data_IF_777083708837
#
_entry.id   IF_777083708837
#
_cell.length_a   1.000
_cell.length_b   1.000
_cell.length_c   1.000
_cell.angle_alpha   90.00
_cell.angle_beta   90.00
_cell.angle_gamma   90.00
#
_symmetry.space_group_name_H-M   'P 1'
#
loop_
_entity.id
_entity.type
_entity.pdbx_description
1 polymer ?
#
# COMPACT_ATOMS: atom_id res chain seq x y z
N UNK A 1 15.24 -5.46 -25.78
CA UNK A 1 14.46 -5.35 -25.12
C UNK A 1 14.77 -3.91 -23.88
N UNK A 2 16.38 -3.99 -23.18
CA UNK A 2 16.82 -2.98 -22.54
C UNK A 2 16.38 -1.85 -22.81
N UNK A 3 17.19 -1.60 -23.94
CA UNK A 3 17.22 -0.37 -24.39
C UNK A 3 16.03 -0.08 -24.96
N UNK A 4 14.75 -0.81 -25.14
CA UNK A 4 13.50 -0.23 -25.25
C UNK A 4 12.62 0.22 -24.26
N UNK A 5 12.91 -0.34 -22.85
CA UNK A 5 12.47 0.25 -21.57
C UNK A 5 13.22 1.45 -21.31
N UNK A 6 14.48 1.54 -21.60
CA UNK A 6 15.31 2.66 -20.76
C UNK A 6 15.21 4.12 -21.88
N UNK A 7 14.77 4.03 -23.24
CA UNK A 7 13.83 5.26 -23.59
C UNK A 7 12.69 5.47 -23.65
N UNK A 8 12.07 4.28 -23.21
CA UNK A 8 10.35 4.55 -22.71
C UNK A 8 10.41 5.15 -21.80
N UNK A 9 11.42 5.21 -20.83
CA UNK A 9 11.26 5.54 -19.14
C UNK A 9 11.36 7.18 -19.73
N UNK A 10 12.46 7.43 -20.97
CA UNK A 10 12.97 8.73 -20.99
C UNK A 10 11.61 9.70 -21.38
N UNK A 11 10.20 9.31 -21.47
CA UNK A 11 8.95 9.75 -22.13
C UNK A 11 7.98 9.70 -20.84
N UNK A 12 8.31 11.04 -20.21
CA UNK A 12 6.99 11.11 -19.17
C UNK A 12 5.44 10.12 -19.35
N UNK A 13 5.22 10.61 -20.69
CA UNK A 13 3.72 10.11 -20.76
C UNK A 13 3.76 8.62 -20.16
N UNK A 14 4.56 7.42 -20.74
CA UNK A 14 4.55 6.12 -21.11
C UNK A 14 4.99 5.88 -19.87
N UNK A 15 5.45 6.08 -18.80
CA UNK A 15 6.71 5.63 -17.62
C UNK A 15 5.46 4.90 -16.75
N UNK A 16 4.37 4.95 -16.41
CA UNK A 16 3.31 4.57 -15.48
C UNK A 16 3.07 3.06 -16.72
N UNK A 17 3.06 3.21 -17.12
CA UNK A 17 3.11 1.97 -18.32
C UNK A 17 4.36 0.77 -18.17
N UNK A 18 5.45 1.52 -18.43
CA UNK A 18 6.68 0.95 -18.30
C UNK A 18 6.66 0.17 -16.31
N UNK A 19 6.27 0.93 -15.48
CA UNK A 19 6.63 0.32 -14.40
C UNK A 19 5.25 -0.81 -13.94
N UNK A 20 4.31 -0.89 -14.62
CA UNK A 20 3.56 -1.88 -14.98
C UNK A 20 3.85 -3.02 -15.77
N UNK A 21 4.25 -2.99 -16.53
CA UNK A 21 5.30 -4.38 -17.49
C UNK A 21 6.37 -4.85 -16.69
N UNK A 22 7.00 -3.95 -15.84
CA UNK A 22 7.81 -4.44 -14.73
C UNK A 22 7.32 -5.05 -13.91
N UNK A 23 6.77 -4.93 -13.25
CA UNK A 23 5.21 -5.32 -11.65
C UNK A 23 5.14 -6.81 -12.75
N UNK A 24 4.45 -7.19 -13.97
CA UNK A 24 4.23 -8.49 -14.44
C UNK A 24 5.78 -9.05 -14.84
N UNK A 25 6.48 -8.22 -15.39
CA UNK A 25 8.32 -9.56 -15.55
C UNK A 25 8.39 -9.62 -14.49
N UNK A 26 8.52 -9.24 -13.64
CA UNK A 26 9.11 -9.99 -11.88
C UNK A 26 10.98 -9.78 -12.58
N UNK A 27 11.47 -8.85 -13.35
CA UNK A 27 12.84 -8.95 -13.45
C UNK A 27 13.54 -8.13 -12.32
N UNK A 28 14.31 -9.01 -12.14
CA UNK A 28 15.45 -8.82 -10.87
C UNK A 28 16.44 -7.51 -11.28
N UNK A 29 16.79 -7.28 -12.83
CA UNK A 29 18.09 -6.78 -13.40
C UNK A 29 17.20 -4.79 -13.64
N UNK A 30 15.94 -4.99 -12.99
CA UNK A 30 15.34 -3.46 -13.22
C UNK A 30 15.38 -2.85 -11.90
N UNK A 31 16.07 -3.44 -10.41
CA UNK A 31 16.19 -2.99 -9.22
C UNK A 31 16.44 -1.22 -9.22
N UNK A 32 17.91 -1.44 -10.11
CA UNK A 32 18.08 -0.15 -9.50
C UNK A 32 17.58 1.23 -10.63
N UNK A 33 16.82 1.25 -11.67
CA UNK A 33 15.87 1.95 -12.16
C UNK A 33 14.54 1.86 -11.06
N UNK A 34 14.38 0.91 -10.48
CA UNK A 34 12.99 1.11 -10.02
C UNK A 34 13.40 1.82 -8.35
N UNK A 35 14.77 1.73 -7.55
CA UNK A 35 15.34 2.29 -6.94
C UNK A 35 15.20 4.22 -7.06
N UNK A 36 16.28 4.14 -8.10
CA UNK A 36 16.21 5.71 -8.44
C UNK A 36 15.11 6.57 -8.51
N UNK A 37 14.08 6.58 -9.01
CA UNK A 37 12.57 6.55 -9.14
C UNK A 37 11.51 6.45 -7.91
N UNK A 38 11.90 5.75 -6.61
CA UNK A 38 11.72 5.73 -5.59
C UNK A 38 12.34 7.12 -5.13
N UNK A 39 13.66 6.62 -5.12
CA UNK A 39 14.21 8.05 -4.61
C UNK A 39 14.02 9.28 -4.87
N UNK A 40 13.76 9.91 -6.06
CA UNK A 40 13.10 11.24 -6.58
C UNK A 40 11.53 11.52 -6.28
N UNK A 41 11.04 10.43 -6.38
CA UNK A 41 9.15 10.33 -6.02
C UNK A 41 8.57 11.70 -6.93
N UNK A 42 8.93 11.83 -7.88
CA UNK A 42 8.61 13.72 -8.25
C UNK A 42 7.01 13.15 -8.66
N UNK A 43 6.43 12.09 -9.62
CA UNK A 43 5.24 11.77 -9.40
C UNK A 43 4.33 10.50 -8.43
N UNK A 44 3.60 10.83 -7.97
CA UNK A 44 3.11 10.11 -6.85
C UNK A 44 2.42 8.89 -7.47
N UNK A 45 2.07 9.03 -8.58
CA UNK A 45 1.04 8.03 -9.10
C UNK A 45 2.41 6.78 -9.57
N UNK A 46 3.35 7.25 -10.19
CA UNK A 46 4.66 6.74 -11.00
C UNK A 46 5.01 6.32 -9.66
N UNK A 47 5.34 7.00 -8.43
CA UNK A 47 6.06 6.24 -7.34
C UNK A 47 5.41 5.24 -6.91
N UNK A 48 3.87 5.01 -6.74
CA UNK A 48 3.40 4.37 -5.69
C UNK A 48 3.27 2.93 -7.12
N UNK A 49 3.55 2.89 -7.88
CA UNK A 49 3.91 2.02 -9.26
C UNK A 49 4.85 1.10 -9.12
N UNK A 50 6.00 2.13 -8.88
CA UNK A 50 7.38 1.37 -9.05
C UNK A 50 7.49 0.64 -7.37
N UNK A 51 7.02 1.26 -6.18
CA UNK A 51 7.22 0.96 -5.10
C UNK A 51 6.13 -0.79 -5.23
N UNK A 52 4.92 -0.62 -5.93
CA UNK A 52 4.32 -2.05 -6.18
C UNK A 52 5.13 -2.84 -6.69
N UNK A 53 5.30 -2.57 -8.16
CA UNK A 53 6.66 -3.35 -8.61
C UNK A 53 7.84 -4.27 -7.74
N UNK A 54 8.48 -2.60 -6.70
CA UNK A 54 9.46 -3.65 -6.09
C UNK A 54 8.47 -4.57 -4.92
N UNK A 55 7.43 -5.00 -5.04
CA UNK A 55 6.65 -5.33 -3.70
C UNK A 55 6.67 -6.85 -4.41
N UNK A 56 6.84 -7.16 -5.41
CA UNK A 56 6.65 -8.48 -5.87
C UNK A 56 8.05 -8.86 -6.57
N UNK A 57 9.19 -8.56 -5.74
CA UNK A 57 10.13 -9.35 -5.60
C UNK A 57 10.50 -9.78 -4.08
N UNK A 58 11.42 -11.00 -4.19
CA UNK A 58 11.71 -11.72 -2.90
C UNK A 58 11.92 -10.58 -1.90
N UNK A 59 11.31 -10.28 -1.00
CA UNK A 59 12.21 -9.08 0.45
C UNK A 59 13.51 -9.74 1.01
N UNK A 60 13.94 -11.01 0.80
CA UNK A 60 15.08 -11.53 1.32
C UNK A 60 16.06 -10.84 0.68
N UNK A 61 15.95 -10.60 -0.77
CA UNK A 61 17.01 -10.19 -1.44
C UNK A 61 17.10 -8.27 -1.46
N UNK A 62 16.55 -7.33 -0.43
CA UNK A 62 16.39 -6.26 -0.37
C UNK A 62 17.45 -5.63 -0.01
N UNK A 63 18.38 -4.99 -0.61
CA UNK A 63 19.34 -4.48 -0.71
C UNK A 63 19.47 -3.52 0.86
N UNK A 64 20.47 -3.13 1.45
CA UNK A 64 20.01 -2.03 2.78
C UNK A 64 20.24 -0.81 2.41
N UNK A 65 20.61 -0.61 0.56
CA UNK A 65 20.44 1.09 0.38
C UNK A 65 18.39 1.03 0.24
N UNK A 66 17.92 -0.62 -0.20
CA UNK A 66 16.54 -0.48 0.10
C UNK A 66 15.82 0.06 0.65
N UNK A 67 16.31 -0.59 1.77
CA UNK A 67 15.50 -0.40 3.28
C UNK A 67 15.70 0.71 3.79
N UNK A 68 16.65 1.50 3.89
CA UNK A 68 17.40 2.39 4.45
C UNK A 68 16.18 4.19 3.43
N UNK A 69 15.96 3.77 2.11
CA UNK A 69 15.28 4.45 1.27
C UNK A 69 13.89 4.15 1.85
N UNK A 70 13.24 3.31 2.17
CA UNK A 70 11.21 2.86 2.50
C UNK A 70 11.51 3.53 3.82
N UNK A 71 12.53 3.47 4.65
CA UNK A 71 12.60 4.27 5.94
C UNK A 71 12.67 4.96 6.02
N UNK A 72 13.34 6.14 5.32
CA UNK A 72 13.48 7.46 4.82
C UNK A 72 11.99 7.92 4.37
N UNK A 73 11.69 7.19 3.07
CA UNK A 73 10.36 8.16 3.19
C UNK A 73 8.82 7.86 4.20
N UNK A 74 8.62 6.49 4.92
CA UNK A 74 7.95 6.31 5.43
C UNK A 74 7.55 6.86 6.69
N UNK A 75 9.19 7.16 7.53
CA UNK A 75 9.73 8.49 8.26
C UNK A 75 9.49 10.01 7.71
N UNK A 76 9.39 9.97 6.85
CA UNK A 76 9.38 11.88 6.09
C UNK A 76 10.53 12.51 6.71
N UNK A 77 11.95 12.02 6.39
CA UNK A 77 13.10 12.21 7.32
C UNK A 77 13.45 13.62 6.66
N UNK A 78 13.74 15.02 7.28
CA UNK A 78 14.20 15.82 7.00
C UNK A 78 14.77 15.85 5.65
N UNK A 79 14.30 17.18 4.80
CA UNK A 79 14.76 17.16 3.57
C UNK A 79 14.26 16.75 2.02
N UNK A 80 13.20 15.69 2.73
CA UNK A 80 12.02 14.98 1.50
C UNK A 80 10.89 16.02 1.02
N UNK A 81 10.41 15.87 0.27
CA UNK A 81 8.69 16.34 -0.32
C UNK A 81 7.71 15.30 1.05
N UNK A 82 6.70 16.21 1.43
CA UNK A 82 5.60 15.24 2.39
C UNK A 82 5.23 14.50 1.17
N UNK A 83 5.18 13.21 1.72
CA UNK A 83 5.02 11.80 0.88
C UNK A 83 3.27 11.48 0.57
N UNK A 84 2.48 10.42 0.15
CA UNK A 84 1.35 10.85 0.21
C UNK A 84 1.29 9.46 0.71
N UNK A 85 0.07 9.59 1.82
CA UNK A 85 -0.20 8.21 2.63
C UNK A 85 -0.15 7.04 2.00
N UNK A 86 -0.37 6.96 0.74
CA UNK A 86 -0.60 5.18 0.22
C UNK A 86 0.84 5.42 0.33
N UNK A 87 1.66 5.97 -0.41
CA UNK A 87 2.84 6.12 -0.39
C UNK A 87 3.49 5.05 0.77
N UNK A 88 3.86 5.97 2.13
CA UNK A 88 3.93 5.65 2.75
C UNK A 88 3.39 3.97 3.74
N UNK A 89 1.98 3.76 3.19
CA UNK A 89 1.49 3.10 3.72
C UNK A 89 2.15 1.52 3.15
N UNK A 90 2.20 1.66 1.36
CA UNK A 90 3.19 0.73 1.38
C UNK A 90 4.65 0.50 1.33
N UNK A 91 5.37 1.55 1.99
CA UNK A 91 6.58 1.67 2.30
C UNK A 91 6.61 0.96 3.73
N UNK A 92 5.40 0.93 4.94
CA UNK A 92 5.67 0.19 6.22
C UNK A 92 5.13 -0.97 5.64
N UNK A 93 4.71 -1.47 4.62
CA UNK A 93 4.14 -2.83 4.32
C UNK A 93 5.10 -3.48 4.27
N UNK A 94 5.97 -2.53 2.93
CA UNK A 94 7.29 -3.75 2.43
C UNK A 94 8.51 -3.69 3.81
N UNK A 95 8.40 -2.81 4.41
CA UNK A 95 9.66 -2.42 5.66
C UNK A 95 8.92 -4.11 6.33
N UNK A 96 7.86 -4.24 7.31
CA UNK A 96 7.56 -5.63 7.61
C UNK A 96 7.68 -6.63 6.88
N UNK A 97 7.62 -6.77 5.80
CA UNK A 97 7.98 -7.94 4.87
C UNK A 97 9.61 -8.73 4.94
N UNK A 98 10.40 -7.11 5.24
CA UNK A 98 11.79 -7.41 5.26
C UNK A 98 11.97 -8.25 6.87
N UNK A 99 13.18 -8.76 6.86
CA UNK A 99 13.85 -9.13 8.32
C UNK A 99 14.33 -7.64 9.34
N UNK A 100 12.30 -7.27 9.50
CA UNK A 100 12.95 -5.84 10.45
C UNK A 100 14.04 -5.61 11.82
N UNK A 101 14.64 -5.13 12.09
CA UNK A 101 15.34 -5.09 13.14
C UNK A 101 14.46 -4.20 14.28
N UNK A 102 15.09 -4.66 15.67
CA UNK A 102 13.98 -4.44 16.93
C UNK A 102 13.78 -2.77 16.85
N UNK A 103 15.19 -2.04 16.46
CA UNK A 103 15.13 -0.41 16.72
C UNK A 103 14.09 -0.04 15.93
N UNK A 104 14.22 -1.03 14.82
CA UNK A 104 13.29 -0.07 13.15
C UNK A 104 11.90 -1.00 13.74
N UNK A 105 11.37 -1.76 13.94
CA UNK A 105 10.17 -2.10 14.92
C UNK A 105 9.41 -1.20 16.26
N UNK A 106 10.50 -0.88 16.88
CA UNK A 106 9.75 -0.18 17.75
C UNK A 106 9.65 1.12 17.25
N UNK A 107 10.31 2.22 16.33
CA UNK A 107 10.04 3.31 15.64
C UNK A 107 8.51 3.11 14.23
N UNK A 108 8.38 1.92 14.14
CA UNK A 108 7.24 1.71 12.97
C UNK A 108 5.60 2.23 14.46
N UNK A 109 6.38 1.23 15.66
CA UNK A 109 5.30 1.36 17.07
C UNK A 109 5.09 2.39 16.99
N UNK A 110 6.36 3.33 17.24
CA UNK A 110 5.84 4.46 18.03
C UNK A 110 5.11 5.57 16.95
N UNK A 111 5.82 5.43 15.73
CA UNK A 111 4.82 6.28 14.46
C UNK A 111 3.50 5.98 14.25
N UNK A 112 3.10 5.03 14.60
CA UNK A 112 2.15 4.11 14.98
C UNK A 112 1.12 5.11 15.93
N UNK A 113 1.17 5.62 16.60
CA UNK A 113 0.90 6.05 17.89
C UNK A 113 1.27 7.69 17.66
N UNK A 114 1.69 8.16 16.81
CA UNK A 114 1.62 9.64 16.20
C UNK A 114 0.38 10.06 15.96
N UNK A 115 0.32 11.06 16.53
CA UNK A 115 -1.33 11.90 16.62
C UNK A 115 -1.55 12.78 14.87
N UNK A 116 -0.17 12.83 14.60
CA UNK A 116 -0.97 13.64 13.24
C UNK A 116 -1.20 12.86 12.02
N UNK A 117 -1.02 11.64 12.14
CA UNK A 117 -1.44 10.79 11.16
C UNK A 117 -2.30 9.34 11.42
N UNK A 118 -3.04 9.65 12.77
CA UNK A 118 -4.25 8.51 13.20
C UNK A 118 -4.35 7.50 12.05
N UNK A 119 -5.21 7.30 10.94
CA UNK A 119 -5.33 6.74 10.13
C UNK A 119 -3.94 5.80 9.60
N UNK A 120 -2.74 6.46 8.80
CA UNK A 120 -1.54 5.41 9.00
C UNK A 120 -1.07 4.87 10.29
N UNK A 121 -1.20 5.44 11.28
CA UNK A 121 -1.09 4.70 12.75
C UNK A 121 -1.79 3.77 12.91
N UNK A 122 -3.18 3.90 12.95
CA UNK A 122 -4.22 2.25 13.19
C UNK A 122 -3.94 1.33 12.09
N UNK A 123 -3.77 1.69 10.57
CA UNK A 123 -3.38 1.02 9.68
C UNK A 123 -2.41 0.26 10.21
N UNK A 124 -0.88 0.83 10.47
CA UNK A 124 0.13 0.47 10.67
C UNK A 124 0.03 -1.03 11.73
N UNK A 125 -0.53 -0.36 12.99
CA UNK A 125 -0.70 -1.39 14.09
C UNK A 125 -1.47 -2.82 13.56
N UNK A 126 -2.89 -2.38 12.77
CA UNK A 126 -3.26 -3.86 12.34
C UNK A 126 -2.55 -4.78 11.70
N UNK A 127 -1.81 -3.76 10.66
CA UNK A 127 -0.51 -4.29 10.07
C UNK A 127 0.54 -5.72 10.60
N UNK A 128 0.74 -4.69 11.89
CA UNK A 128 2.17 -5.31 12.39
C UNK A 128 1.29 -6.05 13.76
N UNK A 129 -0.25 -5.97 14.43
CA UNK A 129 -0.82 -7.20 15.01
C UNK A 129 -1.15 -8.47 13.91
N UNK A 130 -2.17 -8.04 12.93
CA UNK A 130 -2.14 -9.17 11.41
C UNK A 130 -1.14 -9.86 11.28
N UNK A 131 -0.08 -9.36 10.88
CA UNK A 131 1.29 -10.09 10.36
C UNK A 131 2.33 -10.49 11.80
N UNK A 132 2.33 -10.33 12.89
CA UNK A 132 2.95 -11.00 14.20
C UNK A 132 1.72 -12.38 14.27
N UNK A 133 0.25 -12.27 14.15
CA UNK A 133 -0.27 -13.64 14.14
C UNK A 133 0.13 -14.79 13.35
N UNK A 134 0.81 -14.66 12.61
CA UNK A 134 0.85 -15.00 11.04
C UNK A 134 2.71 -15.63 11.09
N UNK A 135 3.48 -14.68 11.90
CA UNK A 135 4.92 -14.77 12.11
C UNK A 135 5.35 -14.71 13.25
N UNK A 136 5.90 -16.08 13.56
CA UNK A 136 6.62 -16.51 15.45
C UNK A 136 7.79 -15.40 15.35
N UNK A 137 8.40 -14.96 14.00
CA UNK A 137 9.91 -14.64 14.82
C UNK A 137 9.44 -12.55 14.40
N UNK A 138 8.26 -12.11 14.12
CA UNK A 138 7.98 -11.18 14.36
C UNK A 138 7.28 -10.89 16.16
N UNK A 139 6.19 -12.00 15.78
CA UNK A 139 5.77 -12.15 17.49
C UNK A 139 6.32 -12.34 18.68
N UNK A 140 7.40 -13.00 18.57
CA UNK A 140 8.65 -12.87 19.27
C UNK A 140 9.33 -11.73 19.65
N UNK A 141 9.68 -10.78 18.52
CA UNK A 141 10.25 -9.29 18.61
C UNK A 141 8.90 -8.76 19.65
N UNK A 142 7.88 -8.90 18.91
CA UNK A 142 6.70 -7.74 20.05
C UNK A 142 6.90 -8.25 21.42
N UNK A 143 7.16 -9.45 21.59
CA UNK A 143 6.63 -9.75 23.07
C UNK A 143 7.59 -9.96 23.80
N UNK A 144 9.39 -9.36 23.00
CA UNK A 144 10.16 -8.42 23.62
C UNK A 144 10.05 -7.37 23.93
N UNK A 145 10.13 -6.48 23.03
CA UNK A 145 9.34 -5.08 23.22
C UNK A 145 8.38 -4.64 23.88
N UNK A 146 7.50 -5.68 24.33
CA UNK A 146 6.23 -5.76 25.33
C UNK A 146 6.82 -5.96 26.49
N UNK A 147 8.01 -7.13 26.61
CA UNK A 147 7.85 -7.57 27.82
C UNK A 147 9.08 -6.53 28.60
N UNK A 148 10.02 -6.27 27.64
CA UNK A 148 10.99 -5.34 28.10
C UNK A 148 11.00 -3.87 28.41
N UNK A 149 9.51 -3.58 28.24
CA UNK A 149 9.47 -2.25 28.76
C UNK A 149 9.59 -1.16 28.08
N UNK A 150 10.16 -1.90 26.81
CA UNK A 150 10.91 -0.65 25.96
C UNK A 150 9.62 0.50 25.09
N UNK A 151 8.46 0.36 25.15
CA UNK A 151 7.42 0.96 24.85
C UNK A 151 6.18 1.17 25.88
N UNK A 152 5.57 2.13 26.63
CA UNK A 152 4.60 1.84 27.41
C UNK A 152 3.15 2.08 26.20
N UNK A 153 2.80 0.81 25.88
CA UNK A 153 1.58 0.37 25.63
C UNK A 153 0.50 0.07 26.33
N UNK A 154 0.32 1.72 26.57
CA UNK A 154 -1.09 1.92 27.40
C UNK A 154 -2.58 1.73 26.79
N UNK A 155 -3.38 1.34 27.33
CA UNK A 155 -4.64 1.45 26.80
C UNK A 155 -4.95 2.69 26.08
N UNK A 156 -4.74 4.01 26.28
CA UNK A 156 -5.08 5.54 25.92
C UNK A 156 -3.53 5.25 24.65
N UNK A 157 -2.63 4.61 24.16
CA UNK A 157 -2.27 4.81 23.43
C UNK A 157 -2.60 3.43 22.26
N UNK A 158 -3.34 2.80 22.64
CA UNK A 158 -3.93 1.36 21.92
C UNK A 158 -5.27 1.80 21.27
N UNK A 159 -5.97 2.49 22.42
CA UNK A 159 -7.23 3.30 21.83
C UNK A 159 -7.18 4.02 20.69
N UNK A 160 -7.55 3.36 19.19
CA UNK A 160 -7.41 3.52 18.42
C UNK A 160 -8.57 4.70 17.75
N UNK A 161 -8.54 5.84 17.41
CA UNK A 161 -9.76 6.67 16.72
C UNK A 161 -9.17 6.34 15.41
N UNK A 162 -9.39 5.80 14.55
CA UNK A 162 -9.37 5.70 13.11
C UNK A 162 -10.39 4.67 12.27
N UNK A 163 -10.24 4.51 11.33
CA UNK A 163 -11.60 3.91 10.59
C UNK A 163 -10.82 2.56 9.96
N UNK A 164 -9.23 3.01 9.20
CA UNK A 164 -8.73 2.30 8.99
C UNK A 164 -8.28 0.60 9.14
N UNK A 165 -8.49 -0.18 7.95
CA UNK A 165 -8.08 -1.50 8.68
C UNK A 165 -7.26 -2.13 7.75
N UNK A 166 -6.89 -3.26 8.69
CA UNK A 166 -5.85 -4.35 7.72
C UNK A 166 -6.05 -5.47 8.50
N UNK A 167 -6.42 -6.55 8.21
CA UNK A 167 -6.58 -8.35 8.82
C UNK A 167 -5.69 -9.17 7.43
N UNK A 168 -5.46 -10.06 7.97
CA UNK A 168 -5.58 -11.27 6.92
C UNK A 168 -6.10 -12.59 7.92
N UNK A 169 -6.61 -13.44 7.21
CA UNK A 169 -7.81 -14.84 7.53
C UNK A 169 -7.19 -15.85 6.59
N UNK A 170 -7.01 -16.71 7.26
CA UNK A 170 -7.40 -18.24 6.22
C UNK A 170 -8.51 -18.13 5.47
N UNK A 171 -9.20 -18.33 4.75
CA UNK A 171 -10.35 -18.82 3.65
C UNK A 171 -10.58 -20.63 3.92
N UNK A 172 -9.37 -21.39 3.76
CA UNK A 172 -9.36 -22.40 3.67
C UNK A 172 -7.80 -23.00 4.25
N UNK A 173 -7.86 -23.88 4.93
CA UNK A 173 -6.13 -24.41 5.31
C UNK A 173 -6.18 -25.88 5.50
N UNK A 174 -5.76 -26.11 4.38
CA UNK A 174 -5.37 -27.95 3.92
C UNK A 174 -3.79 -28.53 4.58
N UNK A 175 -3.80 -29.57 4.41
CA UNK A 175 -2.15 -30.07 4.59
C UNK A 175 -1.18 -30.01 3.67
N UNK A 176 -0.89 -28.72 3.34
CA UNK A 176 0.05 -28.36 2.16
C UNK A 176 0.21 -27.10 1.83
N UNK A 177 -0.64 -26.45 1.81
CA UNK A 177 -1.53 -25.37 1.04
C UNK A 177 -2.19 -24.42 2.01
N UNK A 178 -2.64 -22.91 2.16
CA UNK A 178 -3.62 -22.58 2.87
C UNK A 178 -3.88 -21.41 1.80
N UNK A 179 -5.55 -21.22 1.47
CA UNK A 179 -5.69 -20.03 1.00
C UNK A 179 -5.96 -19.24 1.86
N UNK A 180 -5.30 -18.07 1.63
CA UNK A 180 -5.62 -16.63 2.36
C UNK A 180 -6.35 -15.77 2.01
N UNK A 181 -6.82 -15.01 2.42
CA UNK A 181 -7.47 -13.61 2.27
C UNK A 181 -7.52 -12.62 2.97
N UNK A 182 -6.35 -10.83 2.25
CA UNK A 182 -6.08 -9.84 2.75
C UNK A 182 -7.35 -8.91 2.75
N UNK A 183 -7.63 -8.16 3.54
CA UNK A 183 -8.26 -7.25 3.33
C UNK A 183 -7.15 -6.06 3.83
N UNK A 184 -6.97 -4.69 3.12
CA UNK A 184 -6.52 -3.85 3.12
C UNK A 184 -7.11 -2.37 3.64
N UNK A 185 -7.02 -1.59 4.21
CA UNK A 185 -8.44 0.07 4.04
C UNK A 185 -7.53 1.19 4.50
N UNK A 186 -7.12 1.73 3.87
CA UNK A 186 -6.62 3.22 4.44
C UNK A 186 -7.57 4.21 4.03
N UNK A 187 -8.27 4.74 5.49
CA UNK A 187 -9.27 6.20 5.28
C UNK A 187 -8.28 7.47 5.31
N UNK A 188 -8.56 7.99 5.04
CA UNK A 188 -8.14 9.47 5.30
C UNK A 188 -8.73 9.86 6.49
N UNK A 189 -8.27 11.22 7.21
CA UNK A 189 -8.20 11.66 8.45
C UNK A 189 -10.17 12.23 8.65
N UNK A 190 -10.30 12.57 7.23
CA UNK A 190 -11.73 12.82 7.53
C UNK A 190 -12.62 11.76 7.21
N UNK A 191 -12.85 10.80 7.20
CA UNK A 191 -13.23 9.33 6.97
C UNK A 191 -13.82 8.66 5.39
N UNK A 192 -13.14 9.33 4.58
CA UNK A 192 -13.06 8.83 3.13
C UNK A 192 -12.26 7.91 2.65
N UNK A 193 -12.73 7.19 1.75
CA UNK A 193 -11.78 6.00 1.17
C UNK A 193 -10.54 6.36 0.59
N UNK A 194 -9.11 6.39 0.97
CA UNK A 194 -8.01 6.48 -0.08
C UNK A 194 -7.54 5.42 -1.01
N UNK A 195 -7.34 4.45 0.27
CA UNK A 195 -7.29 3.00 -0.69
C UNK A 195 -7.95 1.98 0.12
N UNK A 196 -8.28 1.05 -0.49
CA UNK A 196 -8.81 -0.72 -0.11
C UNK A 196 -8.61 -1.23 -1.25
N UNK A 197 -8.17 -2.46 -0.50
CA UNK A 197 -7.38 -3.83 -1.60
C UNK A 197 -8.01 -5.02 -0.73
N UNK A 198 -8.39 -5.54 -1.52
CA UNK A 198 -8.59 -7.27 -1.04
C UNK A 198 -7.74 -8.18 -2.00
N UNK A 199 -6.98 -9.25 -1.67
CA UNK A 199 -5.90 -10.15 -2.12
C UNK A 199 -6.37 -11.43 -1.32
N UNK A 200 -6.96 -12.58 -2.56
CA UNK A 200 -6.88 -14.17 -2.45
C UNK A 200 -5.52 -14.93 -3.10
N UNK A 201 -4.73 -15.14 -2.10
CA UNK A 201 -3.72 -16.23 -2.29
C UNK A 201 -3.32 -17.40 -1.66
N UNK A 202 -3.28 -18.20 -2.71
CA UNK A 202 -2.76 -19.42 -2.10
C UNK A 202 -1.14 -19.32 -1.09
N UNK A 203 -1.11 -19.57 -0.15
CA UNK A 203 0.32 -20.03 0.15
C UNK A 203 0.57 -21.44 0.37
N UNK A 204 1.94 -22.02 0.25
CA UNK A 204 2.42 -23.23 0.64
C UNK A 204 3.30 -22.97 1.65
N UNK A 205 2.93 -23.96 2.64
CA UNK A 205 3.61 -23.74 3.97
C UNK A 205 5.21 -24.16 4.18
N UNK A 206 5.88 -24.64 3.05
CA UNK A 206 6.93 -25.35 3.36
C UNK A 206 8.22 -24.76 2.62
N UNK A 207 7.71 -23.87 1.37
CA UNK A 207 8.80 -23.02 0.21
C UNK A 207 7.85 -21.30 0.70
N UNK A 208 7.14 -20.65 1.82
CA UNK A 208 6.70 -19.42 2.13
C UNK A 208 6.20 -18.84 0.48
N UNK A 209 6.01 -19.77 -0.48
CA UNK A 209 5.85 -19.40 -1.99
C UNK A 209 4.38 -18.24 -2.10
N UNK A 210 4.02 -17.46 -2.48
CA UNK A 210 2.85 -17.30 -2.42
C UNK A 210 2.29 -17.04 -3.97
N UNK A 211 1.05 -17.68 -3.96
CA UNK A 211 0.76 -17.09 -5.22
C UNK A 211 -0.77 -16.51 -5.50
N UNK A 212 -0.89 -15.49 -5.77
CA UNK A 212 -1.80 -14.50 -6.08
C UNK A 212 -3.14 -15.00 -7.22
N UNK A 213 -4.26 -15.40 -6.75
CA UNK A 213 -5.10 -15.94 -7.36
C UNK A 213 -5.95 -14.52 -8.03
N UNK A 214 -6.25 -13.96 -7.22
CA UNK A 214 -7.07 -12.17 -7.39
C UNK A 214 -6.90 -11.16 -6.50
N UNK A 215 -6.77 -10.66 -7.09
CA UNK A 215 -6.90 -9.08 -6.35
C UNK A 215 -7.49 -8.00 -6.92
N UNK A 216 -8.31 -6.91 -6.00
CA UNK A 216 -9.33 -5.90 -6.14
C UNK A 216 -8.59 -4.91 -5.27
N UNK A 217 -8.35 -3.60 -6.48
CA UNK A 217 -7.88 -2.64 -5.21
C UNK A 217 -8.59 -1.17 -6.05
N UNK A 218 -9.33 -0.44 -4.97
CA UNK A 218 -9.78 0.49 -5.30
C UNK A 218 -9.25 1.82 -4.80
N UNK A 219 -8.42 2.90 -5.09
CA UNK A 219 -7.76 3.98 -4.93
C UNK A 219 -8.42 5.16 -5.40
N UNK A 220 -8.63 5.97 -4.59
CA UNK A 220 -9.48 7.28 -4.52
C UNK A 220 -8.53 8.57 -3.97
N UNK A 221 -8.46 9.48 -4.91
CA UNK A 221 -7.93 10.90 -3.73
C UNK A 221 -9.17 11.76 -4.59
N UNK A 222 -8.80 13.17 -3.39
CA UNK A 222 -9.72 13.98 -3.18
C UNK A 222 -10.90 14.11 -2.88
N UNK A 223 -11.60 12.65 -2.28
CA UNK A 223 -13.15 12.33 -2.01
C UNK A 223 -13.35 13.65 -0.74
N UNK A 224 -11.80 13.50 0.03
CA UNK A 224 -12.22 14.19 1.30
C UNK A 224 -12.55 15.99 1.57
N UNK A 225 -12.93 16.49 0.48
CA UNK A 225 -13.08 17.88 0.13
C UNK A 225 -14.84 17.73 0.18
N UNK A 226 -15.30 16.39 -0.18
CA UNK A 226 -16.89 16.16 -0.44
C UNK A 226 -17.69 15.65 0.95
N UNK A 227 -16.26 14.49 1.91
CA UNK A 227 -17.45 14.12 2.70
C UNK A 227 -17.72 15.06 3.73
N UNK A 228 -16.89 16.16 4.04
CA UNK A 228 -16.51 16.75 5.43
C UNK A 228 -18.08 17.94 5.51
N UNK A 229 -18.65 17.73 6.05
CA UNK A 229 -19.81 18.69 7.24
C UNK A 229 -19.19 20.19 7.06
N UNK A 230 -18.13 20.02 7.23
CA UNK A 230 -17.67 21.41 7.51
C UNK A 230 -17.48 22.70 6.00
N UNK A 231 -17.85 22.50 5.09
CA UNK A 231 -18.63 23.43 4.30
C UNK A 231 -17.36 24.30 3.64
N UNK A 232 -16.09 23.69 3.98
CA UNK A 232 -15.02 24.63 3.47
C UNK A 232 -14.53 23.74 2.47
N UNK A 233 -15.30 23.45 1.32
CA UNK A 233 -14.80 23.24 0.09
C UNK A 233 -13.75 24.49 -0.07
N UNK A 234 -12.46 23.93 -0.02
CA UNK A 234 -11.29 24.59 -0.58
C UNK A 234 -11.22 24.80 -1.37
N UNK A 235 -11.46 25.95 -1.89
CA UNK A 235 -11.59 26.23 -3.43
C UNK A 235 -10.19 26.06 -4.78
N UNK A 236 -8.99 25.54 -4.01
CA UNK A 236 -7.70 24.61 -4.89
C UNK A 236 -7.60 23.40 -5.07
N UNK A 237 -8.44 22.35 -5.38
CA UNK A 237 -8.65 21.38 -5.81
C UNK A 237 -10.20 20.39 -6.49
N UNK A 238 -10.47 21.30 -7.44
CA UNK A 238 -11.38 20.55 -8.19
C UNK A 238 -10.51 19.45 -9.47
N UNK A 239 -9.21 19.73 -9.43
CA UNK A 239 -8.53 19.09 -10.92
C UNK A 239 -7.95 17.65 -9.85
N UNK A 240 -7.72 17.18 -8.90
CA UNK A 240 -7.17 16.10 -7.97
C UNK A 240 -8.35 14.68 -7.74
N UNK A 241 -9.64 15.34 -8.20
CA UNK A 241 -10.39 14.25 -7.71
C UNK A 241 -10.39 13.29 -8.29
N UNK A 242 -10.45 11.94 -7.82
CA UNK A 242 -9.96 10.71 -9.07
C UNK A 242 -10.36 9.19 -8.79
N UNK A 243 -10.67 8.40 -9.08
CA UNK A 243 -11.24 7.11 -8.56
C UNK A 243 -10.73 6.02 -9.62
N UNK A 244 -9.44 5.17 -9.27
CA UNK A 244 -9.03 4.14 -9.99
C UNK A 244 -9.32 2.94 -9.40
N UNK A 245 -9.70 2.00 -10.71
CA UNK A 245 -10.07 0.46 -10.33
C UNK A 245 -8.55 -0.31 -10.58
N UNK A 246 -8.26 -1.52 -9.76
CA UNK A 246 -6.96 -2.32 -9.91
C UNK A 246 -7.15 -3.64 -9.77
N UNK A 247 -7.30 -4.12 -10.94
CA UNK A 247 -7.67 -5.81 -10.75
C UNK A 247 -5.96 -6.63 -11.44
N UNK A 248 -5.90 -7.76 -10.70
CA UNK A 248 -4.82 -8.65 -10.44
C UNK A 248 -5.45 -9.50 -10.83
N UNK A 249 -5.04 -10.81 -11.66
CA UNK A 249 -5.78 -11.92 -12.01
C UNK A 249 -4.53 -12.70 -12.14
N UNK A 250 -4.36 -14.24 -11.54
CA UNK A 250 -3.33 -15.18 -11.25
C UNK A 250 -1.81 -14.62 -11.58
N UNK A 251 -1.59 -13.60 -10.80
CA UNK A 251 -0.79 -13.04 -10.30
C UNK A 251 -0.10 -12.02 -12.19
N UNK A 252 -1.01 -11.69 -12.90
CA UNK A 252 -1.28 -10.56 -13.85
C UNK A 252 -2.13 -9.62 -13.35
N UNK A 253 -0.84 -8.19 -13.18
CA UNK A 253 -1.75 -7.22 -13.01
C UNK A 253 -2.26 -6.10 -14.31
N UNK A 254 -3.53 -6.14 -14.17
CA UNK A 254 -4.36 -5.75 -15.13
C UNK A 254 -3.78 -4.28 -15.42
N UNK A 255 -4.33 -3.36 -16.50
CA UNK A 255 -4.46 -1.95 -16.42
C UNK A 255 -5.22 -1.36 -15.96
N UNK A 256 -5.37 -0.08 -15.14
CA UNK A 256 -5.63 0.20 -13.96
C UNK A 256 -7.00 1.30 -15.23
N UNK A 257 -8.51 0.68 -14.44
CA UNK A 257 -9.83 1.49 -14.92
C UNK A 257 -9.79 2.70 -14.25
N UNK A 258 -9.50 3.69 -15.08
CA UNK A 258 -10.28 5.43 -14.00
C UNK A 258 -11.78 5.09 -14.10
N UNK A 259 -12.45 4.77 -12.83
CA UNK A 259 -14.15 5.28 -12.47
C UNK A 259 -14.24 6.59 -12.90
N UNK A 260 -14.05 7.44 -12.62
CA UNK A 260 -13.55 8.89 -12.67
C UNK A 260 -12.91 10.12 -12.51
N UNK A 261 -12.57 11.24 -13.39
CA UNK A 261 -11.16 11.34 -13.37
C UNK A 261 -12.37 13.20 -12.97
N UNK A 262 -12.00 13.82 -12.06
CA UNK A 262 -13.06 15.27 -11.55
C UNK A 262 -14.15 15.16 -11.16
N UNK A 263 -14.63 16.33 -10.89
CA UNK A 263 -16.34 16.62 -10.28
C UNK A 263 -17.08 16.44 -11.63
N UNK A 264 -16.78 16.72 -12.28
CA UNK A 264 -17.50 16.27 -13.53
C UNK A 264 -17.88 14.77 -14.19
N UNK A 265 -16.38 14.07 -13.59
CA UNK A 265 -16.72 12.09 -14.03
C UNK A 265 -17.53 11.99 -12.80
N UNK A 266 -16.99 12.56 -11.49
CA UNK A 266 -17.91 12.20 -10.54
C UNK A 266 -19.24 12.19 -10.47
N UNK A 267 -19.84 13.25 -11.26
CA UNK A 267 -21.03 13.55 -11.35
C UNK A 267 -21.65 12.42 -12.08
N UNK A 268 -21.06 12.58 -13.69
CA UNK A 268 -21.61 12.01 -14.80
C UNK A 268 -21.51 10.66 -14.11
N UNK A 269 -20.65 9.92 -13.41
CA UNK A 269 -20.92 8.31 -12.62
C UNK A 269 -21.64 8.34 -11.59
N UNK A 270 -22.11 9.24 -10.98
CA UNK A 270 -23.42 9.52 -9.85
C UNK A 270 -24.52 8.67 -10.81
N UNK A 271 -24.74 9.83 -11.81
CA UNK A 271 -26.20 9.96 -12.66
C UNK A 271 -26.17 8.94 -13.36
N UNK A 272 -25.21 8.55 -14.10
CA UNK A 272 -25.10 7.04 -14.66
C UNK A 272 -25.15 5.86 -14.16
N UNK A 273 -25.38 5.98 -12.54
CA UNK A 273 -24.97 4.69 -11.81
C UNK A 273 -26.08 4.19 -12.18
N UNK A 274 -25.81 2.47 -12.93
CA UNK A 274 -26.77 1.60 -13.13
C UNK A 274 -27.45 1.18 -11.30
N UNK A 275 -28.94 0.82 -11.92
CA UNK A 275 -29.52 0.94 -10.43
C UNK A 275 -29.35 -0.91 -10.16
N UNK A 276 -28.75 -1.46 -11.52
CA UNK A 276 -28.92 -2.66 -12.23
C UNK A 276 -27.34 -3.65 -11.72
N UNK A 277 -27.20 -4.53 -11.10
CA UNK A 277 -25.47 -5.10 -11.61
C UNK A 277 -24.84 -5.03 -12.91
N UNK A 278 -24.05 -4.48 -12.58
CA UNK A 278 -23.19 -4.00 -13.79
C UNK A 278 -21.57 -4.56 -14.24
N UNK A 279 -21.16 -5.70 -14.67
CA UNK A 279 -20.27 -6.28 -15.44
C UNK A 279 -18.98 -5.73 -15.15
N UNK A 280 -17.93 -5.42 -14.01
CA UNK A 280 -17.03 -4.37 -13.93
C UNK A 280 -15.88 -5.58 -15.44
N UNK A 281 -15.98 -6.85 -15.51
CA UNK A 281 -14.97 -7.22 -16.24
C UNK A 281 -16.16 -8.46 -17.12
N UNK A 282 -15.56 -8.37 -18.21
CA UNK A 282 -16.36 -9.47 -19.61
C UNK A 282 -14.96 -10.63 -19.90
#
# INVERSE_FOLDING_TARGET
AIEKYTTLLHNTKKKSLVYLSLYNAKVELYESMIVDEIRRCNDTAVCWLALNALSQYNPEKFSKEIIDILRSIYHEQAGRPKTNLQIRQICGQLLLRTDISIGDLINLILSSFDKTNHQLGVYMWRLISSTAEHNELLFRKMKYISAGGLIDMTYDSIAYKGQSDFYRRPFVETFGFGVYYTVSQLMSRLGALRESDFDLHIQQHEKNEKFNLLSFGVSASGLEAYVSDDGKASDTEDENLQAELRISLLNMQLRPVVLFNGVTGLMSAVWSAPSELTSAFK
#
